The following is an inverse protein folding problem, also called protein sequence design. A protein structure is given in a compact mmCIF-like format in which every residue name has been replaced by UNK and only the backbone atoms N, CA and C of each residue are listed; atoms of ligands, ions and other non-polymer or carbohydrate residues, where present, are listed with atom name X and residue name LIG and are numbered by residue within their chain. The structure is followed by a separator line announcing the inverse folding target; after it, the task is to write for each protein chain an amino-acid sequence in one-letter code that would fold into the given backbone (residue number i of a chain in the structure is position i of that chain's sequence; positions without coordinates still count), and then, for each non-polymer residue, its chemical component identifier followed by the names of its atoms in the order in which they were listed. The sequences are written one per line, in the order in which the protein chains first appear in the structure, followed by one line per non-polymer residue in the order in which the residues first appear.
data_IF_494020589262
#
_entry.id   IF_494020589262
#
_cell.length_a   1.000
_cell.length_b   1.000
_cell.length_c   1.000
_cell.angle_alpha   90.00
_cell.angle_beta   90.00
_cell.angle_gamma   90.00
#
_symmetry.space_group_name_H-M   'P 1'
#
loop_
_entity.id
_entity.type
_entity.pdbx_description
1 polymer ?
#
# COMPACT_ATOMS: atom_id res chain seq x y z
N UNK A 1 6.55 20.75 -0.58
CA UNK A 1 5.76 19.34 0.02
C UNK A 1 6.62 18.20 -0.38
N UNK A 2 6.20 17.18 -0.09
CA UNK A 2 6.92 15.54 -0.58
C UNK A 2 5.78 14.79 -0.12
N UNK A 3 5.57 13.87 -1.24
CA UNK A 3 4.63 12.97 -0.93
C UNK A 3 5.45 11.79 -0.90
N UNK A 4 5.08 10.34 -0.38
CA UNK A 4 5.70 9.25 -0.15
C UNK A 4 5.24 8.30 -0.59
N UNK A 5 3.54 8.20 -0.64
CA UNK A 5 2.71 7.01 -0.74
C UNK A 5 1.56 7.26 -0.18
N UNK A 6 0.91 6.00 -0.26
CA UNK A 6 -0.27 5.50 0.75
C UNK A 6 0.23 4.58 2.12
N UNK A 7 -0.39 4.60 2.98
CA UNK A 7 0.08 3.96 4.00
C UNK A 7 -0.68 2.32 3.97
N UNK A 8 -1.58 2.03 2.86
CA UNK A 8 -2.76 1.17 3.05
C UNK A 8 -2.76 1.16 1.31
N UNK A 9 -2.42 0.88 0.29
CA UNK A 9 -2.73 0.80 -1.19
C UNK A 9 -4.39 -0.18 -1.05
N UNK A 10 -4.39 -0.92 -0.42
CA UNK A 10 -5.49 -2.19 -0.50
C UNK A 10 -6.71 -1.62 0.76
N UNK A 11 -6.26 -0.57 1.32
CA UNK A 11 -7.67 -0.10 1.66
C UNK A 11 -8.98 -0.52 1.35
N UNK A 12 -10.15 -1.06 2.17
CA UNK A 12 -11.16 -1.49 1.58
C UNK A 12 -12.19 0.15 1.15
N UNK A 13 -13.04 0.21 -0.24
CA UNK A 13 -13.45 0.78 0.10
C UNK A 13 -15.11 1.34 0.89
N UNK A 14 -14.81 2.59 1.52
CA UNK A 14 -15.29 3.30 2.64
C UNK A 14 -14.76 2.99 3.87
N UNK A 15 -13.49 2.54 3.94
CA UNK A 15 -12.21 2.59 4.93
C UNK A 15 -11.47 4.27 4.89
N UNK A 16 -11.05 4.69 5.82
CA UNK A 16 -10.04 5.91 6.03
C UNK A 16 -8.93 5.12 5.04
N UNK A 17 -8.22 5.90 4.08
CA UNK A 17 -7.16 5.85 3.51
C UNK A 17 -6.57 6.79 4.55
N UNK A 18 -4.93 7.00 4.16
CA UNK A 18 -3.79 8.28 4.47
C UNK A 18 -2.78 8.16 3.59
N UNK A 19 -2.49 9.45 2.95
CA UNK A 19 -1.25 9.57 2.49
C UNK A 19 -0.35 10.16 3.32
N UNK A 20 1.26 9.56 2.81
CA UNK A 20 2.25 10.40 3.88
C UNK A 20 2.84 11.19 2.85
N UNK A 21 3.64 11.89 3.87
CA UNK A 21 4.32 12.95 2.99
C UNK A 21 5.07 14.17 4.16
N UNK A 22 5.58 15.06 3.56
CA UNK A 22 5.93 16.01 4.89
C UNK A 22 5.92 17.71 4.17
N UNK A 23 6.07 18.88 5.03
CA UNK A 23 5.33 19.97 4.64
C UNK A 23 4.52 20.04 3.92
N UNK A 24 2.89 19.20 4.43
CA UNK A 24 1.81 19.38 3.73
C UNK A 24 0.94 20.54 4.26
N UNK A 25 0.78 20.59 5.43
CA UNK A 25 0.49 21.99 6.19
C UNK A 25 1.04 23.14 5.42
N UNK A 26 1.96 23.06 5.16
CA UNK A 26 2.86 24.91 4.62
C UNK A 26 2.15 24.99 3.11
N UNK A 27 1.82 23.98 2.62
CA UNK A 27 1.26 24.09 1.23
C UNK A 27 -0.25 24.38 1.13
N UNK A 28 -0.62 23.90 2.43
CA UNK A 28 -1.94 24.47 2.65
C UNK A 28 -2.86 23.54 2.12
N UNK A 29 -2.49 22.14 2.43
CA UNK A 29 -2.82 20.71 2.03
C UNK A 29 -4.17 20.32 3.61
N UNK A 30 -5.06 20.93 3.38
CA UNK A 30 -5.88 20.90 4.25
C UNK A 30 -7.30 20.69 4.07
N UNK A 31 -8.29 20.24 4.74
CA UNK A 31 -10.02 19.53 4.52
C UNK A 31 -10.26 20.95 3.62
N UNK A 32 -10.48 22.33 4.05
CA UNK A 32 -10.77 23.59 3.51
C UNK A 32 -10.17 23.97 2.45
N UNK A 33 -9.14 24.02 2.14
CA UNK A 33 -8.18 24.52 0.70
C UNK A 33 -7.96 23.24 -0.44
N UNK A 34 -7.41 22.03 0.28
CA UNK A 34 -6.77 20.91 -0.43
C UNK A 34 -7.56 20.16 -0.95
N UNK A 35 -7.44 18.98 -1.89
CA UNK A 35 -7.91 18.05 -2.05
C UNK A 35 -6.86 16.82 -2.97
N UNK A 36 -7.61 15.40 -2.85
CA UNK A 36 -6.96 14.50 -3.85
C UNK A 36 -7.83 14.57 -5.02
N UNK A 37 -6.87 13.94 -5.68
CA UNK A 37 -7.32 13.58 -6.99
C UNK A 37 -7.59 12.05 -6.91
N UNK A 38 -8.26 11.48 -6.99
CA UNK A 38 -8.68 10.50 -7.23
C UNK A 38 -8.71 10.15 -8.65
N UNK A 39 -8.06 9.68 -9.06
CA UNK A 39 -7.63 8.85 -10.78
C UNK A 39 -8.51 10.33 -11.96
N UNK A 40 -7.93 11.60 -11.06
CA UNK A 40 -8.51 12.73 -12.11
C UNK A 40 -9.90 13.37 -11.29
N UNK A 41 -10.38 12.27 -10.26
CA UNK A 41 -11.48 13.13 -9.47
C UNK A 41 -11.69 13.42 -8.53
N UNK A 42 -11.68 15.16 -8.07
CA UNK A 42 -12.04 15.36 -6.89
C UNK A 42 -12.20 14.04 -5.71
N UNK A 43 -11.52 14.59 -4.18
CA UNK A 43 -11.90 13.77 -3.19
C UNK A 43 -11.49 14.61 -2.31
N UNK A 44 -12.67 15.24 -1.18
CA UNK A 44 -12.48 15.62 0.30
C UNK A 44 -11.50 15.24 0.95
N UNK A 45 -10.47 15.82 1.46
CA UNK A 45 -9.44 15.53 2.83
C UNK A 45 -10.35 16.07 3.83
N UNK A 46 -10.76 14.73 4.50
CA UNK A 46 -11.22 14.18 5.79
C UNK A 46 -10.42 15.16 7.23
N UNK A 47 -8.81 14.67 7.30
CA UNK A 47 -8.01 15.44 8.25
C UNK A 47 -7.01 15.67 7.86
N UNK A 48 -6.00 16.67 8.26
CA UNK A 48 -4.56 17.05 7.27
C UNK A 48 -3.67 17.26 8.54
N UNK A 49 -2.83 16.89 8.61
CA UNK A 49 -1.29 16.84 9.45
C UNK A 49 0.09 17.23 8.61
N UNK A 50 0.61 17.93 9.05
CA UNK A 50 2.52 18.07 8.43
C UNK A 50 2.91 16.57 7.57
N UNK A 51 2.42 15.68 7.66
CA UNK A 51 3.46 14.60 8.10
C UNK A 51 2.17 13.55 7.09
N UNK A 52 0.51 13.95 7.08
CA UNK A 52 -0.33 12.92 6.50
C UNK A 52 -1.47 13.94 6.25
N UNK A 53 -1.84 13.18 4.98
CA UNK A 53 -3.48 13.94 4.65
C UNK A 53 -4.90 12.48 4.76
N UNK A 54 -5.52 12.02 5.31
CA UNK A 54 -6.74 11.65 5.46
C UNK A 54 -7.74 11.44 4.70
N UNK A 55 -8.21 10.66 4.39
CA UNK A 55 -9.90 10.48 3.34
C UNK A 55 -10.58 9.76 3.83
N UNK A 56 -11.78 9.07 2.56
CA UNK A 56 -12.41 7.63 2.55
C UNK A 56 -12.12 6.90 1.92
N UNK A 57 -11.83 5.71 1.27
CA UNK A 57 -11.52 5.12 -0.01
C UNK A 57 -13.08 5.36 -0.88
N UNK A 58 -12.82 6.10 -2.16
CA UNK A 58 -14.52 6.20 -2.70
C UNK A 58 -14.82 4.93 -3.12
N UNK A 59 -16.50 4.95 -3.23
CA UNK A 59 -17.54 3.85 -4.02
C UNK A 59 -17.16 3.29 -4.88
N UNK A 60 -16.09 4.03 -6.08
CA UNK A 60 -16.29 3.82 -7.41
C UNK A 60 -15.00 3.32 -7.73
N UNK A 61 -13.96 2.99 -6.36
CA UNK A 61 -12.49 3.00 -6.55
C UNK A 61 -12.02 1.75 -7.45
N UNK A 62 -11.24 1.59 -8.56
CA UNK A 62 -11.15 0.36 -8.73
C UNK A 62 -9.41 0.50 -9.04
N UNK A 63 -8.53 -1.00 -9.04
CA UNK A 63 -7.33 -1.30 -8.91
C UNK A 63 -6.73 -0.83 -10.12
N UNK A 64 -5.51 -0.17 -9.70
CA UNK A 64 -5.11 0.37 -10.55
C UNK A 64 -5.37 2.17 -10.56
N UNK A 65 -5.92 2.46 -9.64
CA UNK A 65 -6.36 3.94 -9.77
C UNK A 65 -5.20 4.83 -9.36
N UNK A 66 -4.59 6.04 -9.95
CA UNK A 66 -4.06 6.93 -9.68
C UNK A 66 -4.28 7.79 -8.84
N UNK A 67 -3.65 8.42 -7.77
CA UNK A 67 -3.83 8.91 -6.86
C UNK A 67 -2.46 10.62 -7.06
N UNK A 68 -3.28 11.80 -6.61
CA UNK A 68 -2.40 13.39 -6.10
C UNK A 68 -2.92 14.05 -5.29
N UNK A 69 -1.85 14.53 -5.00
CA UNK A 69 -2.37 15.54 -3.58
C UNK A 69 -2.47 16.86 -4.50
N UNK A 70 -3.23 17.72 -4.34
CA UNK A 70 -3.29 19.18 -4.92
C UNK A 70 -3.77 19.98 -3.91
N UNK A 71 -2.56 20.80 -3.60
CA UNK A 71 -2.66 22.24 -2.47
C UNK A 71 -3.60 23.42 -2.77
N UNK A 72 -2.89 24.53 -2.07
CA UNK A 72 -4.10 25.33 -1.60
C UNK A 72 -3.74 26.35 -3.13
N UNK A 73 -2.94 26.05 -3.98
CA UNK A 73 -2.41 26.80 -4.98
C UNK A 73 -2.97 25.96 -6.39
N UNK A 74 -3.72 25.01 -6.11
CA UNK A 74 -4.09 23.97 -7.36
C UNK A 74 -2.51 23.20 -7.84
N UNK A 75 -1.91 22.93 -7.20
CA UNK A 75 -0.37 22.70 -7.61
C UNK A 75 -0.75 20.68 -7.27
N UNK A 76 -0.69 19.81 -7.97
CA UNK A 76 -0.64 18.80 -7.84
C UNK A 76 0.31 17.71 -7.95
N UNK A 77 0.61 17.22 -7.26
CA UNK A 77 1.79 15.94 -6.58
C UNK A 77 1.28 14.32 -7.12
N UNK A 78 2.30 14.12 -6.98
CA UNK A 78 2.00 12.65 -7.83
C UNK A 78 1.50 12.00 -6.35
N UNK A 79 1.14 10.66 -6.13
CA UNK A 79 1.61 9.45 -4.80
C UNK A 79 2.10 8.56 -5.30
N UNK A 80 3.30 8.36 -4.96
CA UNK A 80 3.78 7.28 -5.43
C UNK A 80 2.99 5.86 -5.28
N UNK A 81 2.84 4.64 -6.13
CA UNK A 81 1.87 3.87 -5.97
C UNK A 81 0.43 3.62 -6.92
N UNK A 82 -0.29 2.71 -6.69
CA UNK A 82 -1.69 3.06 -7.31
C UNK A 82 -2.42 2.15 -6.27
N UNK A 83 -3.62 2.84 -6.30
CA UNK A 83 -4.71 1.69 -5.27
C UNK A 83 -4.98 0.43 -5.51
N UNK A 84 -4.72 -0.62 -4.60
CA UNK A 84 -4.29 -2.09 -5.05
C UNK A 84 -3.95 -2.19 -6.02
N UNK A 85 -2.45 -2.08 -5.80
CA UNK A 85 -1.11 -1.79 -6.98
C UNK A 85 -1.09 -3.46 -7.34
N UNK A 86 -1.19 -3.98 -8.08
CA UNK A 86 -0.72 -5.55 -8.24
C UNK A 86 0.16 -5.47 -9.51
N UNK A 87 0.94 -4.77 -9.99
CA UNK A 87 1.99 -4.66 -10.91
C UNK A 87 3.54 -5.23 -10.05
N UNK A 88 4.23 -6.41 -10.61
CA UNK A 88 5.38 -6.77 -10.04
C UNK A 88 4.92 -7.53 -9.14
N UNK A 89 3.72 -7.82 -8.52
CA UNK A 89 3.87 -9.36 -7.70
C UNK A 89 4.70 -10.17 -7.51
N UNK A 90 5.76 -10.00 -6.54
CA UNK A 90 7.02 -11.00 -6.66
C UNK A 90 6.08 -12.59 -6.11
N UNK A 91 5.24 -12.20 -5.19
CA UNK A 91 4.12 -13.40 -4.76
C UNK A 91 3.45 -12.97 -3.85
N UNK A 92 2.16 -13.93 -3.86
CA UNK A 92 1.12 -13.87 -2.69
C UNK A 92 0.45 -15.08 -2.37
N UNK A 93 -0.08 -15.66 -1.64
CA UNK A 93 -0.70 -16.93 -0.70
C UNK A 93 -1.94 -17.07 -1.87
N UNK A 94 -2.20 -16.32 -3.03
CA UNK A 94 -3.24 -16.97 -3.54
C UNK A 94 -2.26 -17.39 -5.10
N UNK A 95 -1.25 -16.54 -5.20
CA UNK A 95 -0.74 -16.66 -6.35
C UNK A 95 1.22 -17.28 -6.48
N UNK A 96 1.47 -18.51 -5.59
CA UNK A 96 2.36 -18.64 -5.64
C UNK A 96 3.42 -18.87 -4.48
N UNK A 97 3.29 -17.74 -3.38
CA UNK A 97 3.75 -18.48 -1.93
C UNK A 97 3.81 -19.28 -1.69
N UNK A 98 4.29 -19.89 -0.90
CA UNK A 98 4.64 -21.14 -0.11
C UNK A 98 5.34 -20.92 0.82
N UNK A 99 5.31 -21.73 2.59
CA UNK A 99 6.20 -21.53 3.10
C UNK A 99 6.39 -22.87 3.97
N UNK A 100 7.69 -22.84 4.72
CA UNK A 100 8.36 -24.36 5.22
C UNK A 100 6.98 -24.63 6.31
N UNK A 101 6.59 -26.25 5.89
CA UNK A 101 5.68 -26.72 6.79
C UNK A 101 4.64 -26.46 6.63
N UNK A 102 3.96 -25.97 5.11
CA UNK A 102 2.70 -26.08 4.12
C UNK A 102 1.85 -25.25 4.74
N UNK A 103 0.47 -25.26 4.48
CA UNK A 103 -0.55 -24.43 4.54
C UNK A 103 -0.63 -23.91 5.99
N UNK A 104 -0.13 -24.36 6.97
CA UNK A 104 -0.38 -24.43 8.17
C UNK A 104 -0.67 -22.83 9.09
N UNK A 105 0.35 -21.53 8.36
CA UNK A 105 0.56 -20.26 8.55
C UNK A 105 -0.21 -19.23 7.51
N UNK A 106 -1.29 -19.97 6.40
CA UNK A 106 -1.46 -19.22 5.36
C UNK A 106 -3.33 -19.52 5.76
N UNK A 107 -3.45 -18.40 5.38
CA UNK A 107 -5.59 -18.49 6.40
C UNK A 107 -6.02 -17.45 5.51
N UNK A 108 -7.17 -17.65 5.89
CA UNK A 108 -8.29 -16.44 5.19
C UNK A 108 -9.40 -16.15 6.52
N UNK A 109 -8.69 -16.38 7.15
CA UNK A 109 -9.59 -16.47 8.94
C UNK A 109 -10.11 -14.89 9.20
N UNK A 110 -10.59 -14.45 9.75
CA UNK A 110 -11.17 -13.08 10.26
C UNK A 110 -10.37 -12.45 11.11
N UNK A 111 -9.35 -12.96 12.14
CA UNK A 111 -8.65 -12.44 13.01
C UNK A 111 -7.18 -12.60 12.74
N UNK A 112 -6.28 -11.60 12.06
CA UNK A 112 -6.51 -10.37 11.89
C UNK A 112 -7.48 -10.77 10.49
N UNK A 113 -8.41 -9.84 9.73
CA UNK A 113 -9.29 -10.00 8.84
C UNK A 113 -7.95 -9.92 7.67
N UNK A 114 -8.29 -11.11 6.66
CA UNK A 114 -7.55 -10.51 5.35
C UNK A 114 -7.83 -9.47 4.22
N UNK A 115 -6.72 -8.83 4.11
CA UNK A 115 -6.82 -7.08 3.33
C UNK A 115 -7.17 -8.03 1.74
N UNK A 116 -6.59 -8.88 1.39
CA UNK A 116 -7.19 -9.19 -0.31
C UNK A 116 -6.74 -10.92 0.06
N UNK A 117 -7.64 -11.82 -0.40
CA UNK A 117 -7.49 -13.08 -0.12
C UNK A 117 -6.69 -13.88 0.66
N UNK A 118 -6.02 -14.70 0.38
CA UNK A 118 -4.98 -15.64 1.39
C UNK A 118 -3.67 -14.83 2.06
N UNK A 119 -3.81 -14.70 3.20
CA UNK A 119 -2.61 -14.26 3.99
C UNK A 119 -1.56 -15.26 4.66
N UNK A 120 -0.31 -14.64 5.29
CA UNK A 120 0.70 -15.26 6.33
C UNK A 120 0.04 -14.93 7.49
N UNK A 121 -0.17 -15.76 8.21
CA UNK A 121 -0.21 -15.44 9.93
C UNK A 121 0.58 -16.22 10.67
N UNK A 122 1.36 -15.34 11.06
CA UNK A 122 2.80 -15.85 12.13
C UNK A 122 2.00 -15.53 13.47
N UNK A 123 1.72 -16.24 14.38
CA UNK A 123 1.28 -16.36 15.55
C UNK A 123 1.55 -17.36 16.31
N UNK A 124 3.30 -17.66 16.80
CA UNK A 124 3.81 -18.41 17.36
C UNK A 124 5.54 -18.22 18.22
N UNK A 125 5.30 -18.65 19.15
CA UNK A 125 6.57 -17.65 20.23
C UNK A 125 7.94 -18.32 18.72
N UNK A 126 8.95 -17.38 18.77
CA UNK A 126 10.45 -17.77 17.51
C UNK A 126 11.14 -18.00 18.28
N UNK A 127 11.74 -19.33 18.58
CA UNK A 127 13.12 -19.20 18.95
C UNK A 127 13.91 -19.30 18.37
N UNK A 128 15.26 -18.88 19.35
CA UNK A 128 16.69 -18.86 18.72
C UNK A 128 16.88 -19.82 17.68
N UNK A 129 17.52 -19.58 16.62
CA UNK A 129 17.58 -20.12 15.13
C UNK A 129 16.64 -21.11 14.26
N UNK A 130 15.40 -20.35 14.76
CA UNK A 130 13.87 -20.96 14.28
C UNK A 130 13.75 -20.32 13.05
N UNK A 131 13.63 -20.62 11.63
CA UNK A 131 13.39 -19.89 10.47
C UNK A 131 12.11 -19.77 10.87
N UNK A 132 11.16 -18.63 9.81
CA UNK A 132 10.23 -18.36 9.32
C UNK A 132 9.73 -17.66 7.65
N UNK A 133 9.72 -18.78 7.49
CA UNK A 133 10.25 -18.37 5.54
C UNK A 133 8.51 -17.70 5.07
N UNK A 134 8.74 -16.47 4.42
CA UNK A 134 7.39 -15.75 3.72
C UNK A 134 7.63 -16.56 2.31
N UNK A 135 8.85 -17.05 1.53
CA UNK A 135 8.50 -17.76 0.50
C UNK A 135 9.68 -19.06 0.70
N UNK A 136 9.24 -20.16 0.46
CA UNK A 136 10.24 -21.27 0.29
C UNK A 136 10.09 -21.75 -1.21
N UNK A 137 9.30 -20.95 -2.09
CA UNK A 137 9.32 -20.91 -3.73
C UNK A 137 10.72 -20.46 -4.49
N UNK A 138 11.26 -22.12 -5.07
CA UNK A 138 12.65 -21.03 -5.92
C UNK A 138 12.03 -20.58 -7.36
N UNK A 139 10.81 -20.82 -7.25
CA UNK A 139 10.16 -20.02 -9.07
C UNK A 139 10.11 -18.86 -8.82
N UNK A 140 10.10 -17.38 -7.82
CA UNK A 140 10.30 -16.38 -7.93
C UNK A 140 10.90 -15.70 -8.58
N UNK A 141 10.59 -15.23 -9.55
CA UNK A 141 11.35 -14.52 -10.54
C UNK A 141 11.20 -12.99 -10.71
N UNK A 142 12.32 -12.33 -10.12
CA UNK A 142 12.48 -11.11 -10.04
C UNK A 142 12.69 -10.19 -11.56
N UNK A 143 11.94 -9.15 -12.02
CA UNK A 143 12.42 -8.66 -13.12
C UNK A 143 14.14 -8.67 -13.51
N UNK A 144 14.50 -8.59 -14.81
CA UNK A 144 16.16 -8.41 -14.74
C UNK A 144 16.54 -7.00 -14.54
N UNK A 145 16.16 -6.09 -14.54
CA UNK A 145 16.36 -4.46 -14.21
C UNK A 145 16.14 -4.30 -12.76
N UNK A 146 15.01 -5.11 -12.50
CA UNK A 146 15.27 -4.86 -10.71
C UNK A 146 16.29 -5.43 -9.92
N UNK A 147 16.67 -6.60 -10.45
CA UNK A 147 18.30 -7.26 -10.11
C UNK A 147 19.35 -6.42 -10.58
N UNK A 148 19.16 -5.58 -11.61
CA UNK A 148 20.43 -4.83 -12.41
C UNK A 148 20.21 -3.47 -11.53
N UNK A 149 19.17 -2.80 -11.34
CA UNK A 149 19.36 -1.65 -10.36
C UNK A 149 18.57 -1.56 -9.18
N UNK A 150 18.98 -2.42 -8.22
CA UNK A 150 17.49 -2.56 -7.09
C UNK A 150 17.19 -1.21 -6.19
N UNK A 151 18.37 -0.16 -6.19
CA UNK A 151 17.99 1.08 -5.45
C UNK A 151 17.19 1.90 -6.26
N UNK A 152 16.44 2.09 -7.50
CA UNK A 152 15.78 2.51 -8.30
C UNK A 152 14.26 1.61 -7.81
N UNK A 153 13.91 0.79 -6.73
CA UNK A 153 12.96 -0.02 -6.50
C UNK A 153 12.75 -0.11 -4.94
N UNK A 154 11.28 -0.52 -4.62
CA UNK A 154 11.21 -0.49 -3.36
C UNK A 154 10.72 -1.92 -3.30
N UNK A 155 10.81 -2.61 -2.29
CA UNK A 155 10.00 -4.07 -1.72
C UNK A 155 8.90 -3.35 -1.37
N UNK A 156 7.30 -3.91 -1.62
CA UNK A 156 6.00 -3.78 -0.49
C UNK A 156 5.28 -4.85 -0.37
N UNK A 157 4.84 -4.68 0.77
CA UNK A 157 3.76 -5.57 0.97
C UNK A 157 2.89 -4.89 1.90
N UNK A 158 1.36 -5.71 2.39
CA UNK A 158 0.63 -5.55 3.03
C UNK A 158 0.02 -7.12 3.62
#
# INVERSE_FOLDING_TARGET
MTVKGMVNEYAAVGQQGAIVGTNLDLYGVTPAKGKILWNGTPLAITRATADSVFFVIPANATAGDQLKVQDSRSTATDVPGRYKDNRNIVFGYDTGGSVGGGTTYITTGPTPAPVDGAYIRVNKAIGAWVWTEFSTSSSIVLPADVAANPNNYVLRFE
#
